data_IF_933855705484
#
_entry.id   IF_933855705484
#
_cell.length_a   1.000
_cell.length_b   1.000
_cell.length_c   1.000
_cell.angle_alpha   90.00
_cell.angle_beta   90.00
_cell.angle_gamma   90.00
#
_symmetry.space_group_name_H-M   'P 1'
#
loop_
_entity.id
_entity.type
_entity.pdbx_description
1 polymer ?
#
# COMPACT_ATOMS: atom_id res chain seq x y z
N UNK A 1 12.13 -33.56 -5.46
CA UNK A 1 11.83 -33.53 -3.90
C UNK A 1 13.33 -33.08 -2.85
N UNK A 2 13.36 -31.82 -2.22
CA UNK A 2 14.52 -31.72 -1.73
C UNK A 2 15.34 -33.26 -1.02
N UNK A 3 16.67 -33.00 -0.73
CA UNK A 3 17.40 -34.29 -0.86
C UNK A 3 16.78 -34.32 1.00
N UNK A 4 16.76 -35.75 0.99
CA UNK A 4 16.58 -36.03 3.01
C UNK A 4 17.24 -35.01 4.04
N UNK A 5 16.77 -34.35 4.94
CA UNK A 5 17.66 -33.46 5.90
C UNK A 5 17.71 -32.13 5.23
N UNK A 6 17.11 -31.43 3.69
CA UNK A 6 17.49 -30.33 3.44
C UNK A 6 16.72 -29.42 4.40
N UNK A 7 16.76 -28.20 4.61
CA UNK A 7 16.05 -27.14 5.69
C UNK A 7 15.80 -26.41 4.41
N UNK A 8 14.84 -25.82 4.30
CA UNK A 8 14.22 -24.27 3.63
C UNK A 8 13.90 -23.00 4.99
N UNK A 9 14.86 -21.77 4.44
CA UNK A 9 15.13 -21.02 5.41
C UNK A 9 14.70 -19.64 4.51
N UNK A 10 13.27 -18.61 5.20
CA UNK A 10 13.51 -17.54 4.99
C UNK A 10 14.47 -16.87 4.59
N UNK A 11 14.75 -15.74 3.64
CA UNK A 11 16.13 -15.23 3.41
C UNK A 11 15.63 -13.25 3.87
N UNK A 12 14.57 -13.55 3.17
CA UNK A 12 14.02 -11.95 3.21
C UNK A 12 13.13 -11.34 4.07
N UNK A 13 13.76 -11.57 5.36
CA UNK A 13 13.45 -10.67 6.58
C UNK A 13 13.02 -9.39 6.41
N UNK A 14 13.46 -8.38 4.92
CA UNK A 14 13.02 -7.07 5.35
C UNK A 14 11.99 -7.66 4.58
N UNK A 15 11.33 -8.29 4.41
CA UNK A 15 9.68 -8.47 3.64
C UNK A 15 8.70 -8.68 4.75
N UNK A 16 8.83 -9.19 5.68
CA UNK A 16 8.43 -9.32 7.17
C UNK A 16 7.91 -7.93 7.25
N UNK A 17 8.21 -6.61 6.96
CA UNK A 17 7.98 -5.43 7.32
C UNK A 17 6.53 -5.31 7.17
N UNK A 18 6.03 -5.15 7.98
CA UNK A 18 4.30 -4.68 7.65
C UNK A 18 3.83 -3.21 6.92
N UNK A 19 3.48 -3.50 6.21
CA UNK A 19 3.41 -2.39 5.34
C UNK A 19 2.45 -0.90 6.25
N UNK A 20 3.12 0.35 6.02
CA UNK A 20 2.46 0.99 7.62
C UNK A 20 0.96 2.16 7.31
N UNK A 21 0.98 2.04 5.94
CA UNK A 21 -0.18 2.52 5.47
C UNK A 21 -0.45 1.80 4.16
N UNK A 22 -1.90 1.39 3.84
CA UNK A 22 -2.51 1.23 2.98
C UNK A 22 -4.14 2.13 2.39
N UNK A 23 -4.01 2.22 1.35
CA UNK A 23 -4.93 2.83 0.67
C UNK A 23 -5.81 1.46 0.11
N UNK A 24 -7.60 1.58 0.38
CA UNK A 24 -8.92 0.79 0.37
C UNK A 24 -9.20 1.49 -0.82
N UNK A 25 -9.86 1.32 -2.26
CA UNK A 25 -10.63 2.13 -3.14
C UNK A 25 -11.11 1.72 -3.67
N UNK A 26 -12.41 2.50 -4.20
CA UNK A 26 -13.12 1.90 -5.13
C UNK A 26 -14.33 2.80 -5.61
N UNK A 27 -14.59 2.89 -6.86
CA UNK A 27 -15.26 3.66 -7.84
C UNK A 27 -17.04 3.13 -7.66
N UNK A 28 -18.07 3.94 -8.10
CA UNK A 28 -19.14 4.03 -8.40
C UNK A 28 -19.60 4.69 -9.68
N UNK A 29 -19.69 3.77 -10.81
CA UNK A 29 -20.38 4.48 -12.04
C UNK A 29 -21.80 3.83 -12.51
N UNK A 30 -22.15 5.09 -13.37
CA UNK A 30 -23.62 5.02 -14.03
C UNK A 30 -22.78 4.07 -15.60
N UNK A 31 -23.87 3.92 -15.99
CA UNK A 31 -23.82 3.11 -17.59
C UNK A 31 -24.85 4.11 -18.60
N UNK A 32 -23.82 4.58 -19.37
CA UNK A 32 -24.73 5.65 -20.28
C UNK A 32 -24.70 4.87 -21.72
N UNK A 33 -25.98 4.05 -22.10
CA UNK A 33 -25.96 3.45 -23.61
C UNK A 33 -25.18 4.07 -24.54
N UNK A 34 -24.47 3.16 -25.40
CA UNK A 34 -24.03 3.54 -26.36
C UNK A 34 -24.68 3.22 -27.84
N UNK A 35 -25.13 4.00 -28.52
CA UNK A 35 -25.63 3.58 -29.90
C UNK A 35 -24.88 3.50 -30.78
N UNK A 36 -24.72 2.57 -31.54
CA UNK A 36 -23.47 2.06 -32.44
C UNK A 36 -24.49 1.77 -34.18
N UNK A 37 -23.75 1.90 -35.04
CA UNK A 37 -24.34 0.85 -36.53
C UNK A 37 -24.09 -0.33 -36.11
N UNK A 38 -25.04 -0.99 -36.94
CA UNK A 38 -25.01 -2.16 -37.33
C UNK A 38 -23.79 -3.16 -37.79
N UNK A 39 -23.08 -3.72 -37.43
CA UNK A 39 -21.68 -4.72 -37.42
C UNK A 39 -22.01 -5.23 -39.02
N UNK A 40 -20.90 -5.33 -39.57
CA UNK A 40 -20.73 -6.07 -40.49
C UNK A 40 -20.57 -7.74 -40.72
N UNK A 41 -21.92 -8.53 -40.88
CA UNK A 41 -22.35 -9.70 -40.90
C UNK A 41 -20.69 -10.42 -41.09
N UNK A 42 -19.91 -10.21 -42.20
CA UNK A 42 -18.74 -10.55 -42.66
C UNK A 42 -17.28 -10.62 -41.58
N UNK A 43 -17.58 -9.92 -40.70
CA UNK A 43 -16.82 -9.49 -39.90
C UNK A 43 -16.84 -9.69 -38.33
N UNK A 44 -15.72 -10.81 -37.68
CA UNK A 44 -15.61 -10.30 -36.10
C UNK A 44 -16.35 -9.05 -35.39
N UNK A 45 -16.96 -8.72 -34.98
CA UNK A 45 -17.43 -7.78 -34.03
C UNK A 45 -17.48 -7.23 -32.38
N UNK A 46 -17.53 -5.92 -31.65
CA UNK A 46 -17.15 -6.27 -30.40
C UNK A 46 -18.32 -5.17 -30.21
N UNK A 47 -19.57 -5.63 -29.78
CA UNK A 47 -21.00 -4.45 -29.42
C UNK A 47 -20.35 -4.16 -28.13
N UNK A 48 -20.03 -2.59 -28.29
CA UNK A 48 -20.03 -1.98 -27.21
C UNK A 48 -20.89 -1.04 -26.52
N UNK A 49 -22.11 -1.28 -25.90
CA UNK A 49 -23.52 -1.37 -25.51
C UNK A 49 -23.72 -0.24 -24.54
N UNK A 50 -22.70 -0.16 -23.77
CA UNK A 50 -22.57 1.05 -22.52
C UNK A 50 -21.32 1.09 -22.58
N UNK A 51 -21.33 2.92 -22.40
CA UNK A 51 -20.18 3.41 -21.20
C UNK A 51 -20.32 3.47 -19.84
N UNK A 52 -19.16 3.51 -19.22
CA UNK A 52 -19.12 3.51 -17.65
C UNK A 52 -18.66 4.47 -17.16
N UNK A 53 -19.66 5.66 -16.50
CA UNK A 53 -18.99 6.69 -16.28
C UNK A 53 -18.86 7.27 -14.82
N UNK A 54 -17.40 7.10 -13.90
CA UNK A 54 -17.65 7.29 -12.64
C UNK A 54 -17.90 8.39 -12.16
N UNK A 55 -19.10 8.12 -11.22
CA UNK A 55 -19.73 9.57 -10.64
C UNK A 55 -19.30 9.15 -8.93
N UNK A 56 -18.55 8.85 -8.60
CA UNK A 56 -17.90 9.12 -7.61
C UNK A 56 -17.12 7.65 -6.56
N UNK A 57 -16.50 7.92 -6.01
CA UNK A 57 -15.12 7.08 -4.88
C UNK A 57 -15.49 7.27 -3.86
N UNK A 58 -14.58 6.05 -3.32
CA UNK A 58 -14.63 6.14 -1.92
C UNK A 58 -13.24 5.41 -1.47
N UNK A 59 -12.26 6.13 -0.96
CA UNK A 59 -10.87 6.03 -0.39
C UNK A 59 -10.72 5.51 1.28
N UNK A 60 -10.41 4.88 1.87
CA UNK A 60 -9.70 4.85 2.84
C UNK A 60 -8.63 4.36 3.33
N UNK A 61 -7.85 4.84 4.17
CA UNK A 61 -6.14 4.98 4.42
C UNK A 61 -6.35 4.50 5.85
N UNK A 62 -5.70 2.95 5.42
CA UNK A 62 -5.64 2.53 7.04
C UNK A 62 -4.38 1.97 7.45
N UNK A 63 -3.87 2.41 8.56
CA UNK A 63 -2.81 2.37 9.56
C UNK A 63 -2.99 1.93 11.02
N UNK A 64 -1.59 1.64 10.95
CA UNK A 64 -1.74 1.47 12.75
C UNK A 64 -0.96 2.28 13.59
N UNK A 65 -0.92 3.32 12.99
CA UNK A 65 -0.29 4.77 13.59
C UNK A 65 -1.07 6.24 13.29
N UNK A 66 -2.15 6.21 13.02
CA UNK A 66 -2.65 7.18 12.65
C UNK A 66 -4.13 6.84 12.14
N UNK A 67 -5.28 7.25 12.39
CA UNK A 67 -6.56 7.56 12.30
C UNK A 67 -6.80 8.30 10.95
N UNK A 68 -7.44 8.13 10.18
CA UNK A 68 -8.16 8.03 9.09
C UNK A 68 -9.49 8.48 9.01
N UNK A 69 -10.49 8.92 8.43
CA UNK A 69 -11.73 9.15 8.10
C UNK A 69 -12.39 8.68 6.89
N UNK A 70 -12.86 7.45 6.03
CA UNK A 70 -12.78 7.19 4.58
C UNK A 70 -13.39 8.74 4.01
N UNK A 71 -12.59 8.75 2.75
CA UNK A 71 -12.84 10.17 2.11
C UNK A 71 -14.04 9.76 0.76
N UNK A 72 -15.01 10.11 0.90
CA UNK A 72 -16.14 10.23 -0.62
C UNK A 72 -16.20 11.28 -1.32
N UNK A 73 -16.26 10.97 -2.76
CA UNK A 73 -16.67 12.00 -3.57
C UNK A 73 -18.17 11.34 -4.60
N UNK A 74 -18.74 12.40 -4.63
CA UNK A 74 -19.67 11.97 -5.60
C UNK A 74 -19.84 13.21 -6.51
N UNK A 75 -20.03 13.21 -7.65
CA UNK A 75 -19.95 14.25 -9.15
C UNK A 75 -21.87 14.64 -8.63
N UNK A 76 -21.33 16.05 -8.75
CA UNK A 76 -22.58 16.93 -8.78
C UNK A 76 -23.16 17.23 -10.09
N UNK A 77 -22.11 17.41 -11.24
CA UNK A 77 -22.93 17.10 -12.97
C UNK A 77 -21.72 15.96 -13.04
N UNK A 78 -22.72 15.55 -14.49
CA UNK A 78 -21.89 15.02 -15.61
C UNK A 78 -20.92 15.15 -16.16
N UNK A 79 -20.42 16.31 -16.09
CA UNK A 79 -19.22 16.60 -16.82
C UNK A 79 -17.77 17.10 -15.89
N UNK A 80 -18.31 16.71 -15.01
CA UNK A 80 -17.09 16.46 -13.62
C UNK A 80 -16.19 15.25 -14.14
N UNK A 81 -14.76 15.48 -14.00
CA UNK A 81 -13.99 14.49 -14.23
C UNK A 81 -13.40 13.92 -12.72
N UNK A 82 -14.56 12.89 -12.11
CA UNK A 82 -14.03 12.23 -10.93
C UNK A 82 -12.91 11.44 -10.63
N UNK A 83 -12.62 10.72 -11.97
CA UNK A 83 -11.18 10.15 -11.70
C UNK A 83 -9.98 11.02 -11.06
N UNK A 84 -9.66 12.23 -12.30
CA UNK A 84 -8.86 13.50 -12.24
C UNK A 84 -9.24 13.55 -10.25
N UNK A 85 -10.27 13.95 -9.82
CA UNK A 85 -10.29 14.50 -8.40
C UNK A 85 -10.34 12.89 -7.58
N UNK A 86 -10.21 11.66 -7.99
CA UNK A 86 -9.65 11.24 -7.20
C UNK A 86 -8.26 11.11 -6.90
N UNK A 87 -7.13 11.32 -7.87
CA UNK A 87 -6.07 11.58 -7.72
C UNK A 87 -5.45 12.98 -7.08
N UNK A 88 -5.69 13.99 -7.44
CA UNK A 88 -5.70 15.08 -6.61
C UNK A 88 -5.89 14.88 -5.43
N UNK A 89 -6.92 14.28 -4.38
CA UNK A 89 -7.40 14.13 -3.22
C UNK A 89 -6.37 13.15 -2.62
N UNK A 90 -6.48 11.93 -3.38
CA UNK A 90 -5.25 10.93 -2.82
C UNK A 90 -3.78 11.12 -2.58
N UNK A 91 -3.56 12.11 -4.00
CA UNK A 91 -1.95 12.27 -3.81
C UNK A 91 -2.13 13.35 -2.47
N UNK A 92 -2.75 14.42 -2.18
CA UNK A 92 -2.89 15.51 -1.05
C UNK A 92 -2.69 14.62 0.11
N UNK A 93 -3.28 13.69 0.56
CA UNK A 93 -3.46 13.12 1.53
C UNK A 93 -2.16 11.95 1.79
N UNK A 94 -1.41 11.64 0.79
CA UNK A 94 -0.31 10.75 0.64
C UNK A 94 1.30 11.82 1.21
N UNK A 95 1.25 13.00 0.30
CA UNK A 95 2.13 14.23 0.55
C UNK A 95 1.94 14.51 2.07
N UNK A 96 0.91 14.65 2.49
CA UNK A 96 0.66 15.04 3.52
C UNK A 96 0.81 13.82 4.81
N UNK A 97 0.67 12.49 4.49
CA UNK A 97 1.66 11.12 5.60
C UNK A 97 2.92 11.15 5.31
N UNK A 98 3.79 11.77 4.27
CA UNK A 98 4.74 11.66 3.78
C UNK A 98 5.51 12.81 4.94
N UNK A 99 5.22 14.10 4.83
CA UNK A 99 5.41 15.16 5.76
C UNK A 99 5.34 14.79 7.05
N UNK A 100 4.47 14.35 7.72
CA UNK A 100 4.28 13.85 8.65
C UNK A 100 5.31 12.63 9.24
N UNK A 101 5.54 12.12 8.39
CA UNK A 101 6.23 10.72 9.01
C UNK A 101 7.42 10.63 8.17
N UNK A 102 8.23 11.60 7.57
CA UNK A 102 9.86 11.91 7.18
C UNK A 102 10.58 11.23 7.97
N UNK A 103 10.68 11.68 9.15
CA UNK A 103 11.56 11.55 9.67
C UNK A 103 11.42 10.83 11.07
N UNK A 104 12.30 9.80 11.60
CA UNK A 104 11.89 9.22 12.64
C UNK A 104 11.71 9.65 13.60
N UNK A 105 11.02 8.75 14.47
CA UNK A 105 10.87 8.90 15.92
C UNK A 105 11.87 8.91 16.37
N UNK A 106 12.08 9.47 17.54
CA UNK A 106 13.40 9.48 18.63
C UNK A 106 13.13 8.17 18.97
N UNK A 107 13.85 7.11 19.95
CA UNK A 107 14.31 5.48 20.29
C UNK A 107 13.13 5.87 21.69
N UNK A 108 12.63 4.97 21.66
CA UNK A 108 11.79 4.89 23.13
C UNK A 108 12.00 3.29 23.45
N UNK A 109 13.20 3.05 24.36
CA UNK A 109 13.74 1.91 24.70
C UNK A 109 14.05 1.53 26.27
N UNK A 110 13.76 0.56 26.81
CA UNK A 110 14.53 0.16 28.13
C UNK A 110 15.83 -0.55 27.65
N UNK A 111 16.70 -0.37 27.95
CA UNK A 111 18.00 -0.79 28.09
C UNK A 111 18.12 -1.90 28.74
N UNK A 112 17.67 -2.42 30.03
CA UNK A 112 17.77 -3.53 30.79
C UNK A 112 17.18 -4.95 29.56
N UNK A 113 16.23 -4.61 28.68
CA UNK A 113 15.55 -5.55 27.31
C UNK A 113 16.41 -5.30 26.57
N UNK A 114 17.47 -4.40 26.29
CA UNK A 114 18.34 -4.44 24.78
C UNK A 114 19.06 -5.29 25.49
N UNK A 115 19.26 -5.51 27.09
CA UNK A 115 21.29 -5.68 27.19
C UNK A 115 20.61 -7.20 27.17
N UNK A 116 19.85 -8.05 27.60
CA UNK A 116 19.02 -9.22 27.90
C UNK A 116 19.00 -10.29 26.84
N UNK A 117 18.70 -9.23 25.15
CA UNK A 117 18.63 -10.12 24.26
C UNK A 117 19.67 -10.23 23.50
N UNK A 118 19.69 -12.00 23.88
CA UNK A 118 20.94 -12.54 22.57
C UNK A 118 20.79 -12.88 21.55
N UNK A 119 20.03 -12.65 20.95
CA UNK A 119 19.43 -13.51 19.78
C UNK A 119 19.12 -12.12 19.07
N UNK A 120 19.57 -11.84 17.72
CA UNK A 120 18.28 -10.76 16.40
C UNK A 120 17.28 -10.91 16.36
N UNK A 121 16.19 -10.40 16.68
CA UNK A 121 14.95 -10.11 16.82
C UNK A 121 13.94 -10.65 15.16
N UNK A 122 14.89 -10.24 14.03
CA UNK A 122 15.00 -9.90 12.86
C UNK A 122 15.07 -11.27 12.15
N UNK A 123 16.32 -11.74 11.92
CA UNK A 123 17.08 -13.17 11.49
C UNK A 123 16.69 -14.45 12.37
N UNK A 124 16.76 -14.27 13.78
CA UNK A 124 16.47 -15.15 15.19
C UNK A 124 17.97 -15.74 15.15
N UNK A 125 19.03 -15.54 14.82
CA UNK A 125 20.34 -15.66 14.92
C UNK A 125 21.09 -14.86 15.86
N UNK A 126 22.19 -15.62 16.95
CA UNK A 126 22.88 -14.91 18.14
C UNK A 126 24.07 -13.61 17.84
N UNK A 127 23.27 -13.05 18.36
CA UNK A 127 23.83 -11.36 18.10
C UNK A 127 25.51 -11.51 18.40
N UNK A 128 26.47 -10.23 18.48
CA UNK A 128 27.81 -10.51 18.76
C UNK A 128 27.80 -8.76 18.92
N UNK A 129 29.17 -8.31 18.70
CA UNK A 129 29.48 -7.01 18.42
C UNK A 129 28.94 -6.32 17.70
N UNK A 130 28.26 -6.54 16.83
CA UNK A 130 27.43 -5.99 15.91
C UNK A 130 25.55 -5.32 16.23
N UNK A 131 25.76 -5.76 17.87
CA UNK A 131 23.91 -5.56 18.10
C UNK A 131 24.05 -4.23 17.96
N UNK A 132 22.56 -3.81 17.48
CA UNK A 132 22.04 -2.72 17.26
C UNK A 132 20.79 -2.16 18.23
N UNK A 133 20.01 -1.87 18.06
CA UNK A 133 19.00 -1.19 18.83
C UNK A 133 17.96 -1.22 17.29
N UNK A 134 16.89 -2.15 17.07
CA UNK A 134 16.02 -1.69 15.68
C UNK A 134 14.85 -0.82 17.00
N UNK A 135 13.87 0.04 16.34
CA UNK A 135 12.69 0.52 16.78
C UNK A 135 12.00 1.09 15.55
N UNK A 136 10.51 1.04 16.03
CA UNK A 136 9.60 1.32 14.72
C UNK A 136 10.00 2.64 14.32
N UNK A 137 9.88 3.30 13.06
CA UNK A 137 10.12 4.90 12.62
C UNK A 137 9.25 5.71 13.18
N UNK A 138 7.58 5.24 13.04
CA UNK A 138 6.59 6.12 13.11
C UNK A 138 6.50 6.06 14.63
N UNK A 139 6.56 5.17 15.51
CA UNK A 139 6.23 5.66 17.29
C UNK A 139 7.60 5.52 18.20
N UNK A 140 8.80 5.26 17.21
CA UNK A 140 10.26 5.17 18.65
C UNK A 140 10.14 4.23 18.82
N UNK A 141 8.81 2.98 19.25
CA UNK A 141 9.15 1.99 20.23
C UNK A 141 10.24 0.94 19.88
N UNK A 142 11.24 0.17 20.50
CA UNK A 142 12.20 -0.89 20.46
C UNK A 142 11.32 -1.64 19.91
N UNK A 143 11.90 -2.24 18.72
CA UNK A 143 11.16 -3.73 18.65
C UNK A 143 11.71 -4.85 19.03
N UNK A 144 13.31 -4.53 19.17
CA UNK A 144 14.38 -5.60 19.68
C UNK A 144 15.86 -5.34 18.85
N UNK A 145 16.68 -6.18 19.30
CA UNK A 145 17.90 -6.50 19.26
C UNK A 145 18.42 -7.20 18.00
N UNK A 146 18.79 -6.21 17.14
CA UNK A 146 19.36 -6.74 15.69
C UNK A 146 20.69 -6.61 15.13
N UNK A 147 21.08 -7.81 14.80
CA UNK A 147 22.27 -7.22 13.71
C UNK A 147 22.70 -6.11 12.77
N UNK A 148 23.53 -4.90 12.92
CA UNK A 148 23.65 -3.78 12.26
C UNK A 148 22.98 -4.10 10.95
N UNK A 149 23.42 -5.22 10.49
CA UNK A 149 23.20 -5.26 8.39
C UNK A 149 21.30 -5.55 8.53
N UNK A 150 20.90 -6.22 9.69
CA UNK A 150 19.19 -6.97 9.81
C UNK A 150 18.79 -5.37 9.65
N UNK A 151 19.12 -4.54 10.97
CA UNK A 151 18.66 -3.08 11.21
C UNK A 151 18.24 -2.33 9.77
N UNK A 152 19.99 -2.25 9.24
CA UNK A 152 19.95 -1.64 7.87
C UNK A 152 19.20 -2.10 6.86
N UNK A 153 18.72 -3.26 6.68
CA UNK A 153 17.93 -4.14 5.26
C UNK A 153 16.34 -3.84 6.17
N UNK A 154 15.95 -4.08 6.48
CA UNK A 154 14.40 -3.53 7.64
C UNK A 154 13.97 -2.67 7.68
N UNK A 155 13.86 -1.52 6.12
CA UNK A 155 13.52 -0.40 6.15
C UNK A 155 12.05 -0.16 6.02
N UNK A 156 11.38 0.60 5.98
CA UNK A 156 10.10 1.54 6.01
C UNK A 156 9.99 1.50 4.29
N UNK A 157 9.02 0.71 3.80
CA UNK A 157 8.35 1.33 2.56
C UNK A 157 8.45 2.02 1.83
N UNK A 158 9.14 2.17 0.64
CA UNK A 158 9.01 3.79 -0.26
C UNK A 158 7.77 3.99 -0.93
N UNK A 159 6.47 3.23 -0.57
CA UNK A 159 5.08 3.57 -1.75
C UNK A 159 4.12 3.14 -0.39
N UNK A 160 3.09 3.43 -0.81
CA UNK A 160 1.74 3.26 0.01
C UNK A 160 1.19 2.40 -0.97
N UNK A 161 0.72 1.17 -0.94
CA UNK A 161 -0.49 0.88 -1.79
C UNK A 161 -2.07 1.11 -1.54
N UNK A 162 -2.28 0.99 -3.07
CA UNK A 162 -3.46 1.39 -3.56
C UNK A 162 -4.39 -0.06 -4.00
N UNK A 163 -4.94 -0.62 -3.08
CA UNK A 163 -5.69 -1.74 -3.51
C UNK A 163 -7.19 -1.33 -4.20
N UNK A 164 -8.05 -1.67 -5.00
CA UNK A 164 -9.15 -2.13 -5.09
C UNK A 164 -9.70 -3.67 -5.45
N UNK A 165 -10.52 -3.91 -5.38
CA UNK A 165 -11.24 -5.11 -5.46
C UNK A 165 -11.38 -5.88 -7.00
N UNK A 166 -11.34 -4.73 -7.88
CA UNK A 166 -10.98 -5.05 -9.19
C UNK A 166 -10.33 -4.36 -9.70
N UNK A 167 -9.12 -4.13 -9.86
CA UNK A 167 -8.24 -3.34 -10.86
C UNK A 167 -7.94 -3.22 -11.82
N UNK A 168 -7.42 -4.14 -12.04
CA UNK A 168 -6.99 -4.86 -13.40
C UNK A 168 -8.30 -5.31 -14.46
N UNK A 169 -9.08 -5.48 -13.71
CA UNK A 169 -10.70 -6.17 -14.60
C UNK A 169 -11.92 -5.49 -14.67
N UNK A 170 -11.79 -4.41 -13.79
CA UNK A 170 -12.23 -2.88 -14.12
C UNK A 170 -12.02 -1.24 -13.48
N UNK A 171 -11.63 -1.17 -12.37
CA UNK A 171 -10.98 0.22 -11.94
C UNK A 171 -10.02 0.97 -12.58
N UNK A 172 -9.11 -0.07 -13.07
CA UNK A 172 -7.97 0.92 -13.72
C UNK A 172 -8.54 1.54 -14.64
N UNK A 173 -9.59 1.14 -16.16
CA UNK A 173 -10.05 1.55 -16.61
C UNK A 173 -10.56 3.03 -16.40
N UNK A 174 -11.21 3.81 -15.56
CA UNK A 174 -11.67 4.64 -15.49
C UNK A 174 -10.90 5.53 -14.78
N UNK A 175 -9.33 5.69 -14.64
CA UNK A 175 -8.28 6.46 -13.61
C UNK A 175 -7.66 6.55 -14.65
N UNK A 176 -6.80 5.68 -15.07
CA UNK A 176 -5.27 4.91 -15.80
C UNK A 176 -5.00 6.45 -16.53
N UNK A 177 -5.64 6.79 -17.03
CA UNK A 177 -5.28 8.04 -17.96
C UNK A 177 -5.27 9.26 -17.25
N UNK A 178 -5.42 9.28 -15.99
CA UNK A 178 -5.23 10.40 -14.87
C UNK A 178 -3.86 10.48 -14.26
N UNK A 179 -3.30 9.20 -14.21
CA UNK A 179 -2.01 9.19 -13.33
C UNK A 179 -0.91 9.94 -13.81
#
# INVERSE_FOLDING_TARGET
MPEKGASIQFKNYQREMKVPFVVYADFESILKPIHTCEPNPEESFTNIYQKHIPIGFCYYIKSDFMEFTPVTYTAKDENENVAKKFIEMLEKDVINIYHKTKFPRKIILNEEKFEKEENCWICGNSLGKDKVRDHCPYTGHYRGAAHNQCNLSYRKPKFIPVLFHNLSGYDSHLFIKNL
#
